data_IF_134424497872
#
_entry.id   IF_134424497872
#
_cell.length_a   1.000
_cell.length_b   1.000
_cell.length_c   1.000
_cell.angle_alpha   90.00
_cell.angle_beta   90.00
_cell.angle_gamma   90.00
#
_symmetry.space_group_name_H-M   'P 1'
#
loop_
_entity.id
_entity.type
_entity.pdbx_description
1 polymer ?
#
# COMPACT_ATOMS: atom_id res chain seq x y z
N UNK A 1 -5.78 9.95 28.60
CA UNK A 1 -6.98 9.83 27.24
C UNK A 1 -7.18 11.11 27.04
N UNK A 2 -6.38 11.63 26.24
CA UNK A 2 -7.25 12.59 25.43
C UNK A 2 -8.03 12.27 24.48
N UNK A 3 -9.39 13.35 24.74
CA UNK A 3 -10.69 12.96 24.22
C UNK A 3 -10.66 13.34 22.69
N UNK A 4 -9.53 13.69 22.14
CA UNK A 4 -9.27 13.82 20.38
C UNK A 4 -9.71 12.67 19.40
N UNK A 5 -10.69 11.75 19.57
CA UNK A 5 -11.20 10.56 18.77
C UNK A 5 -11.50 11.82 17.81
N UNK A 6 -11.22 11.09 16.17
CA UNK A 6 -11.37 11.36 15.06
C UNK A 6 -13.08 11.35 14.96
N UNK A 7 -13.67 12.92 14.61
CA UNK A 7 -15.31 12.40 14.63
C UNK A 7 -15.31 13.51 12.92
N UNK A 8 -14.99 12.33 12.03
CA UNK A 8 -15.23 12.48 10.83
C UNK A 8 -16.91 13.14 10.64
N UNK A 9 -17.19 14.58 10.32
CA UNK A 9 -18.59 15.49 10.00
C UNK A 9 -18.93 14.34 8.93
N UNK A 10 -18.41 13.90 7.56
CA UNK A 10 -18.99 13.42 6.70
C UNK A 10 -19.11 11.99 7.11
N UNK A 11 -20.95 11.40 6.94
CA UNK A 11 -21.24 10.16 6.98
C UNK A 11 -20.68 9.18 5.96
N UNK A 12 -20.34 8.22 6.31
CA UNK A 12 -19.29 6.74 6.05
C UNK A 12 -20.73 5.83 5.30
N UNK A 13 -21.05 4.84 4.66
CA UNK A 13 -21.63 3.84 4.41
C UNK A 13 -21.05 2.60 5.33
N UNK A 14 -21.98 1.38 6.30
CA UNK A 14 -21.32 0.62 6.30
C UNK A 14 -20.05 -0.27 5.19
N UNK A 15 -20.35 -0.36 4.08
CA UNK A 15 -19.95 -0.92 3.32
C UNK A 15 -18.29 -0.28 2.80
N UNK A 16 -18.31 0.90 2.23
CA UNK A 16 -17.23 1.63 2.34
C UNK A 16 -16.30 1.54 3.68
N UNK A 17 -16.92 1.25 4.81
CA UNK A 17 -15.61 1.21 5.74
C UNK A 17 -15.57 -0.15 6.11
N UNK A 18 -15.96 -1.33 5.63
CA UNK A 18 -15.65 -2.35 5.38
C UNK A 18 -14.35 -2.14 4.42
N UNK A 19 -14.58 -1.77 3.25
CA UNK A 19 -13.73 -1.49 1.94
C UNK A 19 -12.65 -1.06 2.50
N UNK A 20 -12.70 -0.10 3.56
CA UNK A 20 -11.52 0.79 3.61
C UNK A 20 -10.78 -0.36 5.12
N UNK A 21 -11.47 -0.93 5.58
CA UNK A 21 -10.66 -1.97 6.75
C UNK A 21 -10.11 -2.63 5.69
N UNK A 22 -10.68 -3.44 4.81
CA UNK A 22 -9.84 -4.62 4.06
C UNK A 22 -8.67 -4.32 3.03
N UNK A 23 -9.36 -3.20 2.29
CA UNK A 23 -8.58 -3.19 1.00
C UNK A 23 -7.48 -1.87 1.30
N UNK A 24 -7.49 -1.18 2.14
CA UNK A 24 -6.63 0.22 2.61
C UNK A 24 -5.57 0.59 3.59
N UNK A 25 -6.60 0.22 4.97
CA UNK A 25 -5.91 0.74 5.80
C UNK A 25 -4.97 -0.14 6.02
N UNK A 26 -4.69 -1.70 6.18
CA UNK A 26 -3.65 -2.49 6.09
C UNK A 26 -2.09 -2.00 5.23
N UNK A 27 -2.31 -0.65 4.14
CA UNK A 27 -1.09 -0.03 3.51
C UNK A 27 -0.98 0.89 4.21
N UNK A 28 -2.23 1.69 4.19
CA UNK A 28 -1.78 3.12 4.92
C UNK A 28 -0.72 3.39 3.36
N UNK A 29 0.01 5.02 4.03
CA UNK A 29 0.86 5.81 3.18
C UNK A 29 2.19 5.59 3.89
N UNK A 30 2.62 5.20 4.27
CA UNK A 30 3.97 4.96 5.01
C UNK A 30 4.82 3.65 4.51
N UNK A 31 5.85 4.01 4.44
CA UNK A 31 7.03 2.73 3.65
C UNK A 31 6.54 1.88 2.79
N UNK A 32 5.24 2.12 2.03
CA UNK A 32 5.09 1.77 0.83
C UNK A 32 4.62 2.61 -0.25
N UNK A 33 4.52 2.32 -1.87
CA UNK A 33 4.15 3.14 -2.60
C UNK A 33 2.61 2.99 -3.30
N UNK A 34 2.23 1.63 -3.05
CA UNK A 34 1.18 0.88 -3.79
C UNK A 34 0.27 1.99 -3.63
N UNK A 35 -0.58 2.83 -3.09
CA UNK A 35 -1.54 3.86 -2.55
C UNK A 35 -1.06 5.19 -3.07
N UNK A 36 0.39 5.59 -3.08
CA UNK A 36 0.14 6.74 -3.70
C UNK A 36 1.32 7.12 -5.07
N UNK A 37 1.51 6.09 -5.71
CA UNK A 37 1.79 6.03 -7.08
C UNK A 37 0.80 5.59 -8.26
N UNK A 38 1.00 6.14 -9.27
CA UNK A 38 -0.34 5.50 -10.74
C UNK A 38 0.95 4.36 -11.29
N UNK A 39 0.08 3.51 -11.22
CA UNK A 39 0.41 2.27 -11.87
C UNK A 39 -0.80 1.29 -12.44
N UNK A 40 -0.47 0.17 -13.05
CA UNK A 40 -1.53 -0.42 -14.04
C UNK A 40 -0.59 -1.70 -14.22
N UNK A 41 -1.44 -2.54 -15.14
CA UNK A 41 -1.30 -3.87 -15.12
C UNK A 41 0.14 -3.98 -16.07
N UNK A 42 0.95 -2.80 -16.94
CA UNK A 42 1.54 -2.60 -17.68
C UNK A 42 2.96 -1.96 -17.41
N UNK A 43 2.50 -1.24 -15.87
CA UNK A 43 3.30 -0.30 -15.10
C UNK A 43 3.41 -0.73 -13.95
N UNK A 44 4.65 -1.76 -13.26
CA UNK A 44 4.17 -1.90 -11.89
C UNK A 44 6.15 -1.67 -11.47
N UNK A 45 6.97 -1.71 -12.28
CA UNK A 45 8.44 -1.92 -12.11
C UNK A 45 8.62 -0.26 -11.43
N UNK A 46 8.08 0.43 -11.09
CA UNK A 46 8.17 1.34 -9.72
C UNK A 46 7.83 1.24 -8.55
N UNK A 47 6.77 0.24 -7.99
CA UNK A 47 6.32 -0.26 -6.65
C UNK A 47 7.65 -0.85 -6.09
N UNK A 48 7.58 -0.47 -4.76
CA UNK A 48 8.23 -0.64 -3.59
C UNK A 48 8.26 -2.02 -3.22
N UNK A 49 8.32 -3.03 -4.25
CA UNK A 49 8.29 -4.45 -3.60
C UNK A 49 8.87 -4.71 -1.68
N UNK A 50 10.01 -4.61 -1.96
CA UNK A 50 10.81 -5.00 -0.83
C UNK A 50 9.84 -4.00 0.46
N UNK A 51 9.33 -2.67 0.27
CA UNK A 51 8.66 -1.75 1.23
C UNK A 51 7.09 -2.32 1.23
N UNK A 52 6.59 -3.02 0.00
CA UNK A 52 5.30 -3.17 0.87
C UNK A 52 5.33 -4.28 1.14
N UNK A 53 6.13 -5.07 1.15
CA UNK A 53 5.89 -6.48 2.19
C UNK A 53 5.42 -6.31 3.28
N UNK A 54 6.11 -5.61 3.99
CA UNK A 54 5.42 -6.07 5.47
C UNK A 54 4.09 -5.96 5.78
N UNK A 55 3.62 -4.67 4.93
CA UNK A 55 1.97 -4.43 4.75
C UNK A 55 1.44 -5.32 4.19
N UNK A 56 1.67 -6.20 3.55
CA UNK A 56 1.04 -7.08 2.87
C UNK A 56 1.37 -8.20 3.99
N UNK A 57 1.89 -8.47 4.39
CA UNK A 57 2.17 -9.47 5.59
C UNK A 57 1.23 -9.70 6.62
N UNK A 58 1.43 -7.95 7.21
CA UNK A 58 0.73 -7.91 7.99
C UNK A 58 -1.14 -8.15 7.68
N UNK A 59 -1.61 -7.85 6.49
CA UNK A 59 -2.86 -7.90 6.07
C UNK A 59 -3.22 -9.59 5.83
N UNK A 60 -2.20 -10.84 5.58
CA UNK A 60 -2.45 -11.78 5.15
C UNK A 60 -2.61 -12.78 6.30
N UNK A 61 -1.84 -12.36 7.11
CA UNK A 61 -1.28 -13.25 8.64
C UNK A 61 -1.72 -12.36 9.68
N UNK A 62 -2.18 -11.10 9.84
CA UNK A 62 -3.43 -10.72 10.65
C UNK A 62 -2.15 -10.15 12.09
N UNK A 63 -0.94 -10.02 11.82
CA UNK A 63 0.26 -9.60 12.38
C UNK A 63 1.21 -8.88 11.96
N UNK A 64 2.34 -8.36 12.56
CA UNK A 64 3.51 -7.52 12.50
C UNK A 64 4.31 -8.45 11.61
N UNK A 65 5.03 -7.77 10.31
CA UNK A 65 6.54 -8.66 10.39
C UNK A 65 7.75 -8.67 11.32
N UNK A 66 8.30 -9.46 11.86
CA UNK A 66 9.03 -9.46 12.54
C UNK A 66 10.27 -9.92 11.64
N UNK A 67 11.42 -9.20 11.62
CA UNK A 67 12.48 -9.37 10.61
C UNK A 67 13.62 -10.27 11.41
N UNK A 68 13.40 -10.36 12.67
CA UNK A 68 14.35 -11.28 13.79
C UNK A 68 14.48 -11.92 13.30
N UNK A 69 13.09 -12.97 13.10
CA UNK A 69 13.07 -14.40 12.13
C UNK A 69 13.54 -14.24 10.78
N UNK A 70 14.42 -13.09 10.32
CA UNK A 70 14.91 -13.58 8.77
C UNK A 70 16.26 -12.70 8.73
N UNK A 71 17.70 -12.80 9.25
CA UNK A 71 18.62 -12.57 9.44
C UNK A 71 19.06 -12.37 7.96
N UNK A 72 19.17 -13.21 7.58
CA UNK A 72 20.10 -13.47 6.02
C UNK A 72 18.91 -12.28 4.78
N UNK A 73 17.55 -12.24 5.57
CA UNK A 73 16.63 -11.46 4.49
C UNK A 73 15.22 -12.34 4.39
N UNK A 74 14.82 -12.09 3.17
CA UNK A 74 12.77 -13.05 3.62
C UNK A 74 13.12 -13.85 2.19
N UNK A 75 12.96 -14.83 2.85
CA UNK A 75 13.31 -16.17 1.84
C UNK A 75 12.71 -16.24 0.34
N UNK A 76 12.94 -16.44 -0.58
CA UNK A 76 12.62 -15.11 -2.10
C UNK A 76 11.53 -16.50 -2.43
N UNK A 77 11.01 -17.54 -2.19
CA UNK A 77 9.55 -18.37 -2.40
C UNK A 77 8.00 -17.71 -1.43
N UNK A 78 8.74 -16.98 -0.23
CA UNK A 78 7.92 -16.35 0.82
C UNK A 78 7.88 -15.55 0.08
N UNK A 79 8.35 -14.04 0.33
CA UNK A 79 8.40 -13.07 -0.68
C UNK A 79 7.54 -13.38 -1.51
N UNK A 80 7.89 -14.05 -2.99
CA UNK A 80 7.06 -13.97 -4.20
C UNK A 80 5.78 -14.51 -3.69
N UNK A 81 5.73 -15.53 -3.16
CA UNK A 81 4.10 -15.86 -3.13
C UNK A 81 3.36 -14.84 -2.66
N UNK A 82 3.37 -13.85 -1.84
CA UNK A 82 2.87 -13.14 -0.70
C UNK A 82 2.64 -11.96 -1.85
N UNK A 83 3.48 -11.34 -2.37
CA UNK A 83 3.46 -10.41 -3.31
C UNK A 83 2.56 -10.73 -4.36
N UNK A 84 2.61 -11.87 -5.02
CA UNK A 84 1.62 -12.70 -6.23
C UNK A 84 0.16 -12.74 -5.90
N UNK A 85 0.32 -12.94 -4.79
CA UNK A 85 -1.39 -13.00 -4.29
C UNK A 85 -1.87 -11.68 -4.45
N UNK A 86 -1.40 -10.23 -4.11
CA UNK A 86 -2.14 -8.97 -3.95
C UNK A 86 -1.98 -8.36 -5.05
N UNK A 87 -0.58 -8.83 -6.04
CA UNK A 87 -0.35 -8.12 -7.47
C UNK A 87 -0.39 -9.10 -8.33
N UNK A 88 -0.54 -8.82 -9.64
CA UNK A 88 -0.52 -9.32 -10.70
C UNK A 88 0.46 -9.52 -11.43
N UNK A 89 1.86 -9.78 -10.70
CA UNK A 89 3.18 -10.00 -11.20
C UNK A 89 3.63 -11.22 -11.34
N UNK A 90 4.93 -11.61 -11.71
CA UNK A 90 5.23 -12.62 -12.20
C UNK A 90 6.80 -12.83 -10.91
N UNK A 91 6.58 -14.11 -10.68
CA UNK A 91 8.42 -13.97 -9.89
C UNK A 91 9.39 -13.73 -10.14
N UNK A 92 9.49 -14.14 -11.60
CA UNK A 92 10.60 -13.09 -12.28
C UNK A 92 10.32 -11.79 -12.49
N UNK A 93 9.62 -11.23 -12.51
CA UNK A 93 9.15 -9.51 -12.82
C UNK A 93 9.84 -8.87 -11.12
N UNK A 94 9.05 -9.89 -10.22
CA UNK A 94 9.68 -9.44 -8.77
C UNK A 94 11.23 -9.52 -8.69
N UNK A 95 11.35 -10.49 -9.28
CA UNK A 95 13.01 -10.86 -9.29
C UNK A 95 13.95 -9.52 -10.17
N UNK A 96 13.18 -8.81 -11.12
CA UNK A 96 13.88 -7.73 -11.36
C UNK A 96 13.66 -6.47 -11.06
N UNK A 97 12.56 -6.20 -10.47
CA UNK A 97 11.63 -4.80 -9.93
C UNK A 97 12.22 -4.63 -8.51
N UNK A 98 12.50 -5.89 -8.14
CA UNK A 98 12.47 -5.64 -6.33
C UNK A 98 14.11 -6.06 -5.67
N UNK A 99 15.13 -5.75 -4.72
CA UNK A 99 16.28 -6.07 -4.11
C UNK A 99 16.34 -7.17 -3.35
N UNK A 100 16.95 -7.97 -4.66
CA UNK A 100 17.40 -9.43 -4.73
C UNK A 100 18.46 -9.80 -4.82
N UNK A 101 19.49 -10.68 -3.03
CA UNK A 101 20.33 -11.18 -3.02
C UNK A 101 19.95 -12.66 -3.97
N UNK A 102 20.62 -12.72 -4.83
CA UNK A 102 20.94 -13.97 -5.52
C UNK A 102 21.91 -15.24 -4.85
N UNK A 103 22.76 -14.52 -4.19
CA UNK A 103 23.66 -15.64 -3.39
C UNK A 103 23.20 -16.37 -2.17
N UNK A 104 22.32 -15.65 -1.36
CA UNK A 104 21.43 -16.11 -0.46
C UNK A 104 20.06 -16.79 -1.09
N UNK A 105 19.43 -16.02 -2.20
CA UNK A 105 18.24 -16.59 -2.52
C UNK A 105 17.16 -15.91 -1.78
N UNK A 106 17.36 -14.46 -0.96
CA UNK A 106 16.14 -13.66 -0.56
C UNK A 106 16.08 -12.44 -0.68
N UNK A 107 15.30 -12.05 -0.08
CA UNK A 107 14.92 -10.15 -0.87
C UNK A 107 15.04 -9.56 0.74
N UNK A 108 16.01 -8.59 0.45
CA UNK A 108 16.52 -7.44 1.44
C UNK A 108 15.43 -7.02 2.18
N UNK A 109 15.61 -6.48 3.04
CA UNK A 109 14.48 -5.71 4.28
C UNK A 109 15.32 -5.00 5.39
N UNK A 110 14.49 -4.06 5.24
CA UNK A 110 15.41 -3.01 6.46
C UNK A 110 13.71 -2.37 7.21
N UNK A 111 13.97 -2.13 8.62
CA UNK A 111 13.39 -1.69 9.71
C UNK A 111 13.38 -0.25 9.24
N UNK A 112 12.08 0.30 9.12
CA UNK A 112 12.08 1.86 9.10
C UNK A 112 12.54 2.53 10.89
N UNK A 113 13.30 3.45 10.58
CA UNK A 113 13.61 4.27 12.17
C UNK A 113 14.45 5.70 11.38
N UNK A 114 14.81 6.31 12.58
CA UNK A 114 15.20 7.45 12.74
C UNK A 114 16.70 7.47 11.82
N UNK A 115 17.36 6.86 11.13
CA UNK A 115 18.57 6.55 10.49
C UNK A 115 18.26 6.70 9.10
N UNK A 116 17.26 5.76 8.36
CA UNK A 116 16.80 5.81 6.73
C UNK A 116 15.30 6.33 6.73
N UNK A 117 14.62 6.75 7.76
CA UNK A 117 13.59 7.00 7.56
C UNK A 117 12.72 8.51 8.16
N UNK A 118 12.03 9.07 7.19
CA UNK A 118 11.51 10.59 7.71
C UNK A 118 10.33 10.58 7.31
N UNK A 119 9.37 10.59 8.38
CA UNK A 119 8.14 10.50 8.21
C UNK A 119 7.44 11.70 7.60
N UNK A 120 6.65 12.16 6.49
CA UNK A 120 6.30 12.58 6.23
C UNK A 120 4.56 13.16 6.78
N UNK A 121 4.20 14.26 6.94
CA UNK A 121 2.80 14.52 7.01
C UNK A 121 1.88 13.23 6.38
N UNK A 122 2.24 13.51 4.76
CA UNK A 122 1.79 12.17 4.02
C UNK A 122 1.17 11.13 4.62
N UNK A 123 2.65 10.73 5.23
CA UNK A 123 2.53 9.34 5.19
C UNK A 123 1.71 9.01 6.51
N UNK A 124 1.74 9.63 7.46
CA UNK A 124 0.71 9.67 8.51
C UNK A 124 -0.86 9.75 8.35
N UNK A 125 -0.91 9.86 7.01
CA UNK A 125 -2.07 10.06 6.40
C UNK A 125 -3.28 8.56 6.31
N UNK A 126 -4.03 8.61 6.61
CA UNK A 126 -5.15 7.31 6.97
C UNK A 126 -6.14 7.77 5.56
N UNK A 127 -6.13 6.22 4.71
CA UNK A 127 -6.87 5.85 3.54
C UNK A 127 -8.14 5.77 3.85
N UNK A 128 -9.14 6.56 2.90
CA UNK A 128 -10.79 6.02 3.36
C UNK A 128 -11.16 6.22 1.94
N UNK A 129 -11.78 5.18 2.31
CA UNK A 129 -12.82 4.54 0.98
C UNK A 129 -14.01 5.49 1.02
N UNK A 130 -14.74 6.40 -0.10
CA UNK A 130 -15.68 7.53 -0.21
C UNK A 130 -16.42 7.24 -1.39
N UNK A 131 -16.47 6.21 -2.62
CA UNK A 131 -16.92 5.75 -3.14
C UNK A 131 -16.73 4.34 -3.85
N UNK A 132 -17.61 3.31 -4.29
CA UNK A 132 -17.33 2.18 -4.76
C UNK A 132 -17.93 1.99 -5.73
N UNK A 133 -17.18 1.52 -6.99
CA UNK A 133 -18.29 1.23 -8.27
C UNK A 133 -17.75 0.18 -8.63
N UNK A 134 -18.92 -0.75 -8.87
CA UNK A 134 -18.68 -1.74 -9.74
C UNK A 134 -18.82 -1.79 -11.24
N UNK A 135 -17.39 -2.65 -11.73
CA UNK A 135 -17.69 -2.74 -13.26
C UNK A 135 -17.71 -3.71 -14.19
N UNK A 136 -17.86 -3.64 -15.19
CA UNK A 136 -18.53 -4.60 -16.00
C UNK A 136 -17.79 -5.96 -15.85
N UNK A 137 -16.71 -5.82 -16.30
CA UNK A 137 -15.21 -6.99 -15.85
C UNK A 137 -15.45 -7.53 -15.25
N UNK A 138 -16.05 -7.10 -13.97
CA UNK A 138 -16.15 -8.12 -12.44
C UNK A 138 -14.79 -7.45 -11.47
N UNK A 139 -14.55 -5.76 -11.99
CA UNK A 139 -12.74 -5.49 -10.60
C UNK A 139 -14.31 -4.51 -10.31
N UNK A 140 -13.72 -3.88 -9.24
CA UNK A 140 -14.29 -2.91 -8.07
C UNK A 140 -13.42 -1.64 -8.84
N UNK A 141 -13.70 -0.40 -8.73
CA UNK A 141 -13.10 0.88 -8.18
C UNK A 141 -13.62 1.18 -7.04
N UNK A 142 -12.68 1.54 -6.31
CA UNK A 142 -12.36 2.13 -5.39
C UNK A 142 -11.93 3.67 -5.22
N UNK A 143 -12.97 4.92 -4.93
CA UNK A 143 -12.18 6.59 -4.66
C UNK A 143 -12.08 6.36 -3.45
N UNK A 144 -10.34 6.51 -3.04
CA UNK A 144 -10.04 6.64 -1.81
C UNK A 144 -9.62 7.80 -1.46
N UNK A 145 -9.80 8.37 -0.10
CA UNK A 145 -9.05 9.47 0.33
C UNK A 145 -7.96 9.64 1.18
N UNK A 146 -6.80 10.57 0.86
CA UNK A 146 -5.69 10.16 2.16
C UNK A 146 -6.61 11.90 2.96
N UNK A 147 -6.84 11.26 4.57
CA UNK A 147 -6.94 11.90 5.07
C UNK A 147 -6.07 12.36 6.18
N UNK A 148 -5.72 13.60 6.33
CA UNK A 148 -4.72 14.15 7.39
C UNK A 148 -5.10 15.15 8.33
N UNK A 149 -5.07 15.18 9.61
CA UNK A 149 -5.73 15.44 10.83
C UNK A 149 -4.64 17.06 10.61
N UNK A 150 -3.54 16.88 10.11
CA UNK A 150 -2.61 18.39 10.29
C UNK A 150 -3.16 19.42 9.17
N UNK A 151 -4.23 19.11 8.02
CA UNK A 151 -4.22 19.86 6.85
C UNK A 151 -5.46 20.19 7.38
N UNK A 152 -5.77 21.70 7.76
CA UNK A 152 -7.19 22.37 8.26
C UNK A 152 -8.18 22.96 7.34
N UNK A 153 -8.01 22.89 5.99
CA UNK A 153 -8.75 23.36 4.63
C UNK A 153 -9.07 22.40 3.56
N UNK A 154 -8.71 21.27 3.52
CA UNK A 154 -8.96 19.77 2.61
C UNK A 154 -8.95 18.53 3.36
N UNK A 155 -10.73 18.34 3.45
CA UNK A 155 -10.67 17.04 3.78
C UNK A 155 -9.43 15.95 3.50
N UNK A 156 -9.06 16.31 2.67
CA UNK A 156 -8.27 14.81 1.95
C UNK A 156 -6.71 15.17 1.16
N UNK A 157 -5.63 15.05 1.49
CA UNK A 157 -4.37 15.45 0.99
C UNK A 157 -4.72 15.08 -0.65
N UNK A 158 -5.19 13.76 -0.76
CA UNK A 158 -5.09 13.25 -2.17
C UNK A 158 -6.57 12.77 -2.18
N UNK A 159 -6.87 12.53 -3.63
CA UNK A 159 -7.93 11.36 -4.03
C UNK A 159 -7.42 10.24 -5.15
N UNK A 160 -7.65 9.03 -4.90
CA UNK A 160 -7.17 8.13 -5.58
C UNK A 160 -8.20 7.11 -6.28
N UNK A 161 -8.44 6.53 -7.53
CA UNK A 161 -8.96 5.34 -7.85
C UNK A 161 -7.92 4.11 -7.80
N UNK A 162 -8.74 3.01 -6.91
CA UNK A 162 -7.40 1.85 -6.42
C UNK A 162 -8.62 0.98 -7.17
N UNK A 163 -8.05 0.31 -8.38
CA UNK A 163 -8.86 -1.04 -8.64
C UNK A 163 -8.54 -2.01 -8.37
N UNK A 164 -9.77 -2.90 -7.79
CA UNK A 164 -9.30 -4.48 -7.72
C UNK A 164 -10.25 -5.43 -7.71
N UNK A 165 -9.72 -6.83 -7.92
CA UNK A 165 -10.52 -7.60 -8.49
C UNK A 165 -10.89 -8.75 -6.94
N UNK A 166 -12.37 -9.02 -6.33
CA UNK A 166 -12.43 -9.85 -5.24
C UNK A 166 -12.22 -11.44 -5.68
N UNK A 167 -11.70 -12.66 -5.82
CA UNK A 167 -12.54 -13.85 -5.87
C UNK A 167 -13.69 -14.41 -4.33
N UNK A 168 -14.22 -15.08 -5.21
CA UNK A 168 -15.48 -15.86 -4.23
C UNK A 168 -14.82 -16.46 -3.23
N UNK A 169 -13.77 -16.88 -2.66
CA UNK A 169 -13.52 -16.87 -1.54
C UNK A 169 -13.14 -15.65 -0.28
N UNK A 170 -12.99 -14.91 -0.54
CA UNK A 170 -13.21 -13.29 -0.06
C UNK A 170 -11.80 -12.80 0.24
N UNK A 171 -10.84 -13.05 -0.68
CA UNK A 171 -9.40 -13.06 -1.59
C UNK A 171 -9.54 -12.10 -2.14
N UNK A 172 -8.88 -11.07 -2.44
CA UNK A 172 -8.75 -9.95 -3.77
C UNK A 172 -6.90 -9.68 -4.11
N UNK A 173 -7.14 -8.90 -4.90
CA UNK A 173 -5.85 -8.56 -6.09
C UNK A 173 -5.93 -6.87 -6.20
N UNK A 174 -4.89 -6.29 -5.95
CA UNK A 174 -5.21 -4.73 -6.45
C UNK A 174 -4.34 -5.02 -7.65
N UNK A 175 -5.35 -4.18 -8.89
CA UNK A 175 -4.86 -4.65 -10.90
C UNK A 175 -4.50 -2.99 -10.85
N UNK A 176 -4.34 -1.26 -10.46
CA UNK A 176 -4.03 -0.60 -10.62
C UNK A 176 -4.05 0.55 -9.38
N UNK A 177 -3.64 2.01 -9.16
CA UNK A 177 -3.92 2.90 -8.72
C UNK A 177 -3.74 3.92 -9.45
N UNK A 178 -5.10 4.82 -9.49
CA UNK A 178 -4.46 6.62 -10.18
C UNK A 178 -4.93 7.55 -9.09
N UNK A 179 -3.83 8.55 -9.39
CA UNK A 179 -4.07 9.54 -8.55
C UNK A 179 -5.16 10.76 -9.23
N UNK A 180 -6.12 11.39 -8.79
CA UNK A 180 -6.57 12.01 -9.97
C UNK A 180 -6.50 13.76 -9.11
N UNK A 181 -6.86 14.71 -9.92
CA UNK A 181 -6.66 15.88 -9.88
C UNK A 181 -5.66 16.41 -9.74
N UNK A 182 -4.50 16.10 -10.40
CA UNK A 182 -2.86 16.11 -10.05
C UNK A 182 -2.37 16.13 -9.00
N UNK A 183 -3.25 15.30 -8.16
CA UNK A 183 -2.84 15.43 -6.46
C UNK A 183 -1.29 14.99 -6.30
N UNK A 184 -0.81 13.85 -7.10
CA UNK A 184 1.00 13.76 -7.24
C UNK A 184 1.58 14.84 -7.05
N UNK A 185 1.25 16.32 -7.34
CA UNK A 185 2.09 17.15 -6.82
C UNK A 185 1.99 17.50 -5.24
N UNK A 186 1.25 17.16 -4.51
CA UNK A 186 0.51 17.27 -3.54
C UNK A 186 1.67 16.50 -2.94
N UNK A 187 2.05 15.54 -2.77
CA UNK A 187 3.05 14.08 -2.54
C UNK A 187 4.04 14.95 -2.72
N UNK A 188 4.50 14.07 -1.48
CA UNK A 188 6.30 14.44 -0.77
C UNK A 188 6.97 13.24 -2.03
N UNK A 189 8.48 13.67 -2.52
CA UNK A 189 8.85 12.39 -2.84
C UNK A 189 9.43 10.93 -1.87
N UNK A 190 8.66 10.03 -2.58
CA UNK A 190 8.73 8.74 -1.90
C UNK A 190 10.30 8.28 -1.39
N UNK A 191 10.13 8.26 -0.48
CA UNK A 191 11.57 7.31 0.35
C UNK A 191 11.32 5.91 0.28
N UNK A 192 12.95 6.01 -0.59
CA UNK A 192 12.72 4.24 -0.87
C UNK A 192 13.19 3.41 0.62
N UNK A 193 13.19 2.36 1.30
CA UNK A 193 13.69 1.57 2.17
C UNK A 193 14.85 0.59 2.06
N UNK A 194 15.28 0.74 0.85
CA UNK A 194 16.36 0.70 0.15
C UNK A 194 16.80 1.39 -1.00
N UNK A 195 18.51 2.29 -0.51
CA UNK A 195 18.69 2.73 -1.22
C UNK A 195 20.01 2.06 -1.88
N UNK A 196 19.55 1.75 -3.10
CA UNK A 196 20.77 1.08 -3.87
C UNK A 196 21.36 2.22 -4.54
N UNK A 197 22.56 2.73 -4.35
CA UNK A 197 23.57 3.46 -4.83
C UNK A 197 24.18 3.20 -6.28
#
# INVERSE_FOLDING_TARGET
MDGSCLVRVKPMTEEQREMSEKCVRGLGYQGNNVLCSNWDYNHMEKLDYNGMYEYLYAMKYQKAFNSEDYPDGIPKEEFESLIMEYLPVTAEQIREYAEFDDENQTYYWVRLGCFNYAPTFFGTSLPEVVDIKDNEDGTVTLTVEAVCDMVICDDAVITHELTVRFAEDGSFQYLGNQILNDGIKQIPDYQYRINVN
#
